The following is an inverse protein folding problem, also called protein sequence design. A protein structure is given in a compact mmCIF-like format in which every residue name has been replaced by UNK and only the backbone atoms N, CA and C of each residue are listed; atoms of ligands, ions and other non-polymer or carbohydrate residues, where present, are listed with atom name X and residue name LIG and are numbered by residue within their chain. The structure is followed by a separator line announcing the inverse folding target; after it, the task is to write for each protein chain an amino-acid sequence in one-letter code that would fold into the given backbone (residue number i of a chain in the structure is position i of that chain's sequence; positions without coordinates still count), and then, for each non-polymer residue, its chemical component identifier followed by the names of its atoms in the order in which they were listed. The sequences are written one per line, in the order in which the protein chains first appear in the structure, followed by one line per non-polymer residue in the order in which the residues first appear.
data_IF_854894112704
#
_entry.id   IF_854894112704
#
_cell.length_a   1.000
_cell.length_b   1.000
_cell.length_c   1.000
_cell.angle_alpha   90.00
_cell.angle_beta   90.00
_cell.angle_gamma   90.00
#
_symmetry.space_group_name_H-M   'P 1'
#
loop_
_entity.id
_entity.type
_entity.pdbx_description
1 polymer ?
#
# COMPACT_ATOMS: atom_id res chain seq x y z
N UNK A 1 0.15 -3.54 -10.50
CA UNK A 1 1.39 -4.18 -11.66
C UNK A 1 1.76 -2.74 -12.11
N UNK A 2 1.22 -1.28 -12.48
CA UNK A 2 1.60 -0.40 -12.72
C UNK A 2 2.79 0.68 -12.40
N UNK A 3 2.79 0.63 -10.76
CA UNK A 3 3.70 1.06 -9.89
C UNK A 3 5.13 0.39 -10.24
N UNK A 4 4.98 -0.55 -10.33
CA UNK A 4 6.43 -1.47 -10.48
C UNK A 4 7.31 -1.34 -11.93
N UNK A 5 6.48 -1.23 -12.96
CA UNK A 5 7.30 -0.43 -14.38
C UNK A 5 7.65 0.76 -14.39
N UNK A 6 6.88 2.11 -13.51
CA UNK A 6 7.77 3.16 -13.45
C UNK A 6 7.24 3.64 -12.23
N UNK A 7 7.87 3.70 -11.52
CA UNK A 7 8.26 4.40 -9.96
C UNK A 7 8.10 5.77 -9.95
N UNK A 8 7.29 6.20 -9.31
CA UNK A 8 7.15 8.40 -9.11
C UNK A 8 8.40 8.72 -9.02
N UNK A 9 9.18 9.23 -10.08
CA UNK A 9 10.57 9.54 -9.67
C UNK A 9 10.53 11.20 -9.21
N UNK A 10 8.75 11.40 -9.43
CA UNK A 10 8.67 13.23 -9.64
C UNK A 10 7.71 13.23 -8.37
N UNK A 11 6.98 14.14 -7.75
CA UNK A 11 6.22 14.00 -6.72
C UNK A 11 4.89 14.57 -7.64
N UNK A 12 4.28 13.49 -8.16
CA UNK A 12 2.69 14.50 -9.15
C UNK A 12 1.23 14.04 -8.68
N UNK A 13 0.11 14.19 -8.88
CA UNK A 13 -0.93 14.13 -9.03
C UNK A 13 -1.76 13.83 -9.36
N UNK A 14 -1.26 12.14 -10.39
CA UNK A 14 -2.08 11.39 -11.36
C UNK A 14 -1.83 9.97 -11.11
N UNK A 15 -0.13 9.81 -10.00
CA UNK A 15 -0.42 8.56 -9.63
C UNK A 15 0.90 8.38 -8.50
N UNK A 16 0.63 7.37 -7.42
CA UNK A 16 1.63 6.73 -6.34
C UNK A 16 0.88 6.62 -4.98
N UNK A 17 1.62 6.85 -3.96
CA UNK A 17 0.92 6.75 -2.67
C UNK A 17 0.93 8.32 -2.47
N UNK A 18 -0.35 9.03 -2.12
CA UNK A 18 -0.79 10.10 -1.86
C UNK A 18 -1.14 10.87 -0.43
N UNK A 19 -0.58 10.71 0.44
CA UNK A 19 -0.71 11.51 2.20
C UNK A 19 0.32 13.03 1.77
N UNK A 20 -0.39 13.76 2.45
CA UNK A 20 0.07 14.94 3.04
C UNK A 20 1.72 14.93 3.40
N UNK A 21 1.70 13.54 4.35
CA UNK A 21 3.33 13.43 4.61
C UNK A 21 3.95 12.98 3.38
N UNK A 22 3.62 11.98 2.63
CA UNK A 22 4.18 11.39 1.56
C UNK A 22 4.89 12.71 0.89
N UNK A 23 4.08 13.31 0.78
CA UNK A 23 4.73 14.56 -0.70
C UNK A 23 5.21 15.88 0.34
N UNK A 24 5.87 16.04 1.24
CA UNK A 24 6.54 16.91 2.12
C UNK A 24 8.21 16.64 1.57
N UNK A 25 8.65 15.41 1.37
CA UNK A 25 9.99 15.61 0.36
C UNK A 25 10.13 14.72 -0.60
N UNK A 26 10.67 15.26 -1.41
CA UNK A 26 10.92 13.63 -2.84
C UNK A 26 11.73 12.86 -2.06
N UNK A 27 12.69 12.73 -0.94
CA UNK A 27 12.77 11.28 -0.45
C UNK A 27 11.56 10.84 0.84
N UNK A 28 10.81 11.25 1.48
CA UNK A 28 9.83 10.88 1.72
C UNK A 28 8.68 10.15 0.92
N UNK A 29 8.41 10.82 -0.45
CA UNK A 29 7.32 10.42 -1.49
C UNK A 29 8.40 9.00 -2.25
N UNK A 30 9.55 9.10 -2.31
CA UNK A 30 10.46 7.54 -2.81
C UNK A 30 10.19 6.46 -1.91
N UNK A 31 10.48 6.97 -0.66
CA UNK A 31 10.11 5.99 0.33
C UNK A 31 9.24 5.49 1.05
N UNK A 32 7.96 6.62 0.56
CA UNK A 32 6.41 5.78 0.74
C UNK A 32 5.59 5.09 -0.46
N UNK A 33 6.34 4.70 -1.39
CA UNK A 33 6.07 4.59 -2.80
C UNK A 33 6.95 3.13 -2.58
N UNK A 34 8.02 3.34 -2.22
CA UNK A 34 8.80 1.76 -1.92
C UNK A 34 8.09 1.02 -0.91
N UNK A 35 7.89 1.68 0.17
CA UNK A 35 7.17 0.82 1.04
C UNK A 35 5.96 0.55 0.86
N UNK A 36 4.92 1.09 -0.25
CA UNK A 36 4.00 0.62 0.11
C UNK A 36 3.52 -0.36 -1.25
N UNK A 37 4.80 -0.54 -2.27
CA UNK A 37 4.49 -1.45 -3.15
C UNK A 37 5.19 -2.70 -2.47
N UNK A 38 5.95 -2.83 -1.47
CA UNK A 38 6.46 -4.04 -0.79
C UNK A 38 5.25 -4.47 -0.09
N UNK A 39 4.22 -3.41 1.23
CA UNK A 39 3.42 -4.13 1.60
C UNK A 39 2.49 -4.67 0.66
N UNK A 40 1.95 -3.57 -0.53
CA UNK A 40 0.96 -4.63 -1.56
C UNK A 40 0.86 -6.04 -2.12
N UNK A 41 2.66 -6.31 -1.83
CA UNK A 41 2.66 -7.75 -2.55
C UNK A 41 2.21 -8.53 -0.97
N UNK A 42 3.29 -8.00 -0.45
CA UNK A 42 3.09 -8.91 1.17
C UNK A 42 1.34 -9.08 1.72
N UNK A 43 0.67 -8.05 2.05
CA UNK A 43 -0.43 -8.04 2.19
C UNK A 43 -1.39 -8.79 0.99
N UNK A 44 -0.95 -8.65 0.18
CA UNK A 44 -1.52 -9.33 -1.56
C UNK A 44 -1.82 -10.83 -1.23
N UNK A 45 -0.81 -11.42 -0.99
CA UNK A 45 0.07 -12.91 -0.59
C UNK A 45 -1.11 -13.42 0.21
N UNK A 46 -0.76 -12.54 1.80
CA UNK A 46 -1.31 -13.28 2.69
C UNK A 46 -3.19 -12.97 2.54
N UNK A 47 -3.63 -12.09 1.84
CA UNK A 47 -4.78 -12.33 1.72
C UNK A 47 -5.16 -13.28 0.76
N UNK A 48 -4.55 -13.66 -0.81
CA UNK A 48 -4.80 -14.63 -1.73
C UNK A 48 -4.71 -15.76 -0.67
N UNK A 49 -3.72 -16.02 0.52
CA UNK A 49 -3.83 -17.49 1.21
C UNK A 49 -5.21 -17.81 2.50
N UNK A 50 -5.12 -16.65 2.84
CA UNK A 50 -6.70 -15.99 3.73
C UNK A 50 -7.84 -16.93 2.66
N UNK A 51 -7.92 -16.16 1.39
CA UNK A 51 -9.05 -16.12 1.17
C UNK A 51 -9.20 -17.78 0.47
N UNK A 52 -8.15 -18.26 0.36
CA UNK A 52 -8.37 -20.04 -0.36
C UNK A 52 -8.78 -20.83 1.10
N UNK A 53 -8.24 -20.49 2.06
CA UNK A 53 -8.80 -21.00 3.92
C UNK A 53 -10.56 -20.98 3.87
N UNK A 54 -10.26 -19.81 4.40
CA UNK A 54 -11.51 -18.61 4.64
C UNK A 54 -12.24 -19.12 2.91
N UNK A 55 -13.73 -19.80 2.81
CA UNK A 55 -14.69 -19.51 2.02
C UNK A 55 -15.51 -18.38 1.80
N UNK A 56 -15.53 -17.68 3.12
CA UNK A 56 -16.74 -16.78 3.17
C UNK A 56 -15.89 -15.44 2.49
N UNK A 57 -17.15 -14.94 1.88
CA UNK A 57 -16.71 -13.79 1.10
C UNK A 57 -17.09 -12.27 2.19
N UNK A 58 -17.79 -12.54 3.18
CA UNK A 58 -17.86 -11.40 4.03
C UNK A 58 -16.90 -11.45 4.78
N UNK A 59 -15.81 -12.75 5.17
CA UNK A 59 -14.59 -12.49 5.98
C UNK A 59 -13.59 -12.05 5.13
N UNK A 60 -13.47 -12.50 3.57
CA UNK A 60 -12.27 -11.83 2.61
C UNK A 60 -12.45 -10.27 2.67
N UNK A 61 -13.98 -9.88 2.61
CA UNK A 61 -14.25 -8.16 2.49
C UNK A 61 -13.42 -7.41 3.76
N UNK A 62 -13.87 -8.27 4.89
CA UNK A 62 -13.25 -7.35 6.35
C UNK A 62 -11.87 -7.65 6.32
N UNK A 63 -11.29 -8.48 6.07
CA UNK A 63 -9.77 -8.78 5.76
C UNK A 63 -8.66 -7.68 4.75
N UNK A 64 -9.87 -7.68 3.92
CA UNK A 64 -9.33 -6.69 2.88
C UNK A 64 -8.99 -4.97 3.17
N UNK A 65 -10.10 -5.08 3.96
CA UNK A 65 -11.04 -3.40 4.56
C UNK A 65 -9.35 -3.32 5.74
N UNK A 66 -9.41 -4.16 6.61
CA UNK A 66 -8.65 -3.85 7.81
C UNK A 66 -6.98 -3.72 7.11
N UNK A 67 -6.43 -4.85 5.61
CA UNK A 67 -5.43 -4.42 5.73
C UNK A 67 -4.73 -3.43 5.02
N UNK A 68 -6.23 -2.96 4.62
CA UNK A 68 -5.66 -1.67 3.78
C UNK A 68 -5.44 -0.46 4.68
N UNK A 69 -6.58 -0.20 5.69
CA UNK A 69 -6.33 0.60 6.90
C UNK A 69 -4.81 0.31 7.78
N UNK A 70 -4.40 -1.09 7.44
CA UNK A 70 -2.98 -1.25 8.43
C UNK A 70 -2.22 -0.39 7.53
N UNK A 71 -1.82 -0.92 6.14
CA UNK A 71 -1.22 -0.56 4.90
C UNK A 71 -1.21 0.98 5.12
N UNK A 72 -1.93 2.05 5.64
CA UNK A 72 -2.14 3.00 5.23
C UNK A 72 -1.09 3.45 6.62
N UNK A 73 -1.61 2.43 7.83
CA UNK A 73 -0.95 3.27 8.82
C UNK A 73 0.74 3.04 9.10
N UNK A 74 0.86 1.92 8.49
CA UNK A 74 2.13 1.50 8.45
C UNK A 74 3.00 2.42 7.31
N UNK A 75 2.43 2.98 6.40
CA UNK A 75 3.12 4.32 5.49
C UNK A 75 3.51 5.31 6.34
N UNK A 76 2.40 5.84 7.28
CA UNK A 76 2.46 7.30 7.53
C UNK A 76 3.48 7.28 9.05
N UNK A 77 3.75 6.09 10.04
CA UNK A 77 4.30 6.11 10.85
C UNK A 77 5.68 5.69 10.11
N UNK A 78 6.04 5.40 9.23
CA UNK A 78 7.61 5.31 8.54
C UNK A 78 7.89 6.87 7.52
N UNK A 79 7.01 7.68 7.38
CA UNK A 79 7.17 8.50 6.78
C UNK A 79 6.79 10.19 7.39
N UNK A 80 6.42 9.76 8.57
CA UNK A 80 6.29 11.36 9.87
C UNK A 80 6.98 11.16 10.60
#
# INVERSE_FOLDING_TARGET
MFLFLFPPREINNIYGYRTSSSKRNKENWGMANKYCRHLLITFGIIILLFSLIFKSTIINLITLGVSILLIYFLIEIKIS
#
